data_IF_923238986576
#
_entry.id   IF_923238986576
#
_cell.length_a   1.000
_cell.length_b   1.000
_cell.length_c   1.000
_cell.angle_alpha   90.00
_cell.angle_beta   90.00
_cell.angle_gamma   90.00
#
_symmetry.space_group_name_H-M   'P 1'
#
loop_
_entity.id
_entity.type
_entity.pdbx_description
1 polymer ?
#
# COMPACT_ATOMS: atom_id res chain seq x y z
N UNK A 1 2.28 17.60 19.04
CA UNK A 1 2.25 17.80 17.99
C UNK A 1 0.98 18.74 17.52
N UNK A 2 1.23 19.56 16.62
CA UNK A 2 0.02 20.84 16.17
C UNK A 2 -0.41 20.17 15.43
N UNK A 3 -2.06 20.88 15.13
CA UNK A 3 -2.70 20.41 14.04
C UNK A 3 -2.70 20.14 12.30
N UNK A 4 -1.29 20.79 12.18
CA UNK A 4 -0.29 20.51 11.08
C UNK A 4 0.59 19.34 10.63
N UNK A 5 0.28 18.44 12.06
CA UNK A 5 1.47 17.51 12.36
C UNK A 5 2.89 17.98 12.07
N UNK A 6 3.08 18.98 12.89
CA UNK A 6 4.19 19.74 12.77
C UNK A 6 4.41 19.94 14.60
N UNK A 7 5.90 19.40 15.06
CA UNK A 7 6.45 19.58 16.22
C UNK A 7 7.46 19.91 16.76
N UNK A 8 7.45 21.35 17.39
CA UNK A 8 9.05 22.21 17.39
C UNK A 8 9.98 21.30 18.39
N UNK A 9 10.89 21.06 18.11
CA UNK A 9 12.13 20.75 19.09
C UNK A 9 13.13 22.22 19.52
N UNK A 10 13.29 22.17 20.72
CA UNK A 10 13.72 23.46 21.58
C UNK A 10 15.25 22.46 22.31
N UNK A 11 16.28 23.73 21.45
CA UNK A 11 17.46 22.95 22.06
C UNK A 11 17.87 24.09 22.84
N UNK A 12 17.31 25.01 23.48
CA UNK A 12 17.82 26.74 24.20
C UNK A 12 17.77 27.91 23.13
N UNK A 13 19.28 27.90 22.21
CA UNK A 13 19.48 29.05 21.42
C UNK A 13 19.16 28.80 20.17
N UNK A 14 18.54 28.05 19.83
CA UNK A 14 17.68 27.20 18.72
C UNK A 14 16.73 25.95 18.25
N UNK A 15 16.02 26.44 17.63
CA UNK A 15 14.91 25.14 17.29
C UNK A 15 14.94 24.75 16.09
N UNK A 16 14.36 23.69 15.85
CA UNK A 16 13.91 22.96 14.84
C UNK A 16 12.52 22.44 14.55
N UNK A 17 11.62 22.47 13.48
CA UNK A 17 10.61 22.30 13.56
C UNK A 17 10.29 20.95 12.60
N UNK A 18 9.89 19.69 12.87
CA UNK A 18 9.81 18.25 12.38
C UNK A 18 8.90 18.67 11.63
N UNK A 19 8.30 18.49 10.67
CA UNK A 19 7.07 17.73 9.62
C UNK A 19 7.35 16.73 9.20
N UNK A 20 5.91 16.32 8.32
CA UNK A 20 6.36 14.76 7.54
C UNK A 20 5.94 15.28 5.59
N UNK A 21 6.53 14.20 5.19
CA UNK A 21 6.55 13.84 3.82
C UNK A 21 4.99 13.54 3.46
N UNK A 22 4.72 13.13 2.25
CA UNK A 22 3.85 12.33 1.81
C UNK A 22 3.92 11.17 2.16
N UNK A 23 5.04 10.64 2.65
CA UNK A 23 5.22 8.86 2.60
C UNK A 23 5.61 8.59 4.37
N UNK A 24 5.56 10.10 5.18
CA UNK A 24 5.11 10.06 6.67
C UNK A 24 6.60 9.67 6.96
N UNK A 25 7.59 10.11 6.29
CA UNK A 25 9.11 10.52 6.37
C UNK A 25 9.39 11.81 7.26
N UNK A 26 10.09 11.76 8.82
CA UNK A 26 10.09 13.03 8.54
C UNK A 26 11.17 14.19 8.36
N UNK A 27 10.06 15.19 7.78
CA UNK A 27 10.93 16.28 7.29
C UNK A 27 11.49 17.37 8.56
N UNK A 28 12.51 17.82 8.44
CA UNK A 28 13.64 18.93 9.34
C UNK A 28 13.89 20.31 8.79
N UNK A 29 13.26 20.99 9.54
CA UNK A 29 13.97 22.61 9.41
C UNK A 29 14.41 23.49 10.85
N UNK A 30 15.02 24.13 10.33
CA UNK A 30 15.64 25.15 11.81
C UNK A 30 14.82 26.19 11.68
N UNK A 31 15.02 27.14 12.66
CA UNK A 31 14.03 28.28 13.02
C UNK A 31 13.78 29.05 11.78
N UNK A 32 14.70 28.87 10.48
CA UNK A 32 14.46 30.34 9.37
C UNK A 32 13.94 29.39 8.60
N UNK A 33 13.45 27.90 8.90
CA UNK A 33 12.73 27.33 8.03
C UNK A 33 13.71 26.63 7.16
N UNK A 34 14.86 26.60 7.45
CA UNK A 34 16.06 25.92 6.27
C UNK A 34 15.93 24.43 6.13
N UNK A 35 16.01 23.76 5.32
CA UNK A 35 16.11 22.03 5.52
C UNK A 35 17.17 21.82 5.94
N UNK A 36 16.81 20.41 6.74
CA UNK A 36 17.68 19.98 7.10
C UNK A 36 17.59 18.45 7.12
N UNK A 37 19.00 17.68 6.72
CA UNK A 37 18.76 16.84 6.13
C UNK A 37 18.44 15.37 7.70
N UNK A 38 19.38 16.11 8.18
CA UNK A 38 19.05 15.40 9.81
C UNK A 38 19.26 16.16 11.00
N UNK A 39 18.53 15.81 11.90
CA UNK A 39 18.36 16.82 13.13
C UNK A 39 20.13 16.63 13.87
N UNK A 40 19.99 18.08 13.86
CA UNK A 40 21.79 17.66 14.82
C UNK A 40 21.93 17.04 16.01
N UNK A 41 22.97 16.45 16.53
CA UNK A 41 23.27 16.09 17.88
C UNK A 41 23.65 17.24 18.52
N UNK A 42 22.76 17.35 20.20
CA UNK A 42 23.25 18.01 21.00
C UNK A 42 24.48 18.75 20.84
N UNK A 43 24.93 19.81 20.83
CA UNK A 43 26.07 20.46 20.89
C UNK A 43 26.51 21.69 22.04
N UNK A 44 27.74 21.84 22.65
CA UNK A 44 28.33 22.42 23.83
C UNK A 44 27.54 23.86 24.00
N UNK A 45 27.09 24.62 22.92
CA UNK A 45 26.67 25.77 22.68
C UNK A 45 24.70 25.40 23.32
N UNK A 46 23.87 24.46 23.13
CA UNK A 46 23.00 24.28 23.50
C UNK A 46 22.50 23.88 24.82
N UNK A 47 21.37 24.01 25.48
CA UNK A 47 21.20 23.64 26.39
C UNK A 47 21.08 22.26 26.31
N UNK A 48 22.02 21.41 27.74
CA UNK A 48 22.39 20.31 27.66
C UNK A 48 21.03 19.38 28.03
N UNK A 49 19.95 20.12 28.81
CA UNK A 49 18.45 18.93 29.18
C UNK A 49 17.79 19.37 28.14
N UNK A 50 17.33 20.21 27.37
CA UNK A 50 16.21 20.88 26.43
C UNK A 50 16.71 20.08 25.32
N UNK A 51 18.19 20.05 24.85
CA UNK A 51 18.71 19.31 23.23
C UNK A 51 18.47 17.88 23.53
N UNK A 52 19.22 17.59 24.34
CA UNK A 52 19.29 16.23 24.97
C UNK A 52 17.98 15.18 25.05
N UNK A 53 16.92 16.16 25.57
CA UNK A 53 15.30 15.64 25.41
C UNK A 53 14.92 15.64 23.76
N UNK A 54 15.16 16.70 23.56
CA UNK A 54 14.49 16.70 22.49
C UNK A 54 14.95 15.99 20.97
N UNK A 55 16.74 15.53 21.35
CA UNK A 55 17.04 14.25 20.61
C UNK A 55 16.60 13.31 20.89
N UNK A 56 16.30 12.71 21.92
CA UNK A 56 15.57 11.56 22.11
C UNK A 56 14.43 11.69 21.87
N UNK A 57 13.30 12.96 21.92
CA UNK A 57 11.83 12.55 21.60
C UNK A 57 11.66 12.68 20.29
N UNK A 58 12.84 12.99 19.36
CA UNK A 58 13.08 12.99 18.20
C UNK A 58 12.99 11.21 17.66
N UNK A 59 14.11 10.19 18.80
CA UNK A 59 14.35 9.57 18.08
C UNK A 59 13.14 8.55 17.98
N UNK A 60 12.47 8.67 19.10
CA UNK A 60 11.14 8.10 19.67
C UNK A 60 10.00 8.28 18.72
N UNK A 61 9.56 9.49 18.21
CA UNK A 61 8.39 9.92 17.38
C UNK A 61 9.13 9.69 15.82
N UNK A 62 10.28 9.15 15.50
CA UNK A 62 10.33 8.60 14.47
C UNK A 62 10.27 7.01 14.40
N UNK A 63 10.53 6.69 15.65
CA UNK A 63 9.81 4.99 15.42
C UNK A 63 8.51 4.94 15.76
N UNK A 64 7.78 5.43 16.55
CA UNK A 64 6.18 5.13 16.80
C UNK A 64 5.56 6.30 15.09
N UNK A 65 5.97 6.94 14.51
CA UNK A 65 5.10 7.26 13.41
C UNK A 65 5.56 6.08 12.32
N UNK A 66 6.70 5.49 12.29
CA UNK A 66 7.16 4.47 11.39
C UNK A 66 5.83 3.24 11.46
N UNK A 67 5.73 2.75 12.59
CA UNK A 67 4.83 1.83 13.43
C UNK A 67 3.49 2.08 13.54
N UNK A 68 3.06 3.55 13.48
CA UNK A 68 1.65 3.84 13.15
C UNK A 68 1.54 4.21 11.76
N UNK A 69 2.56 4.76 11.17
CA UNK A 69 2.00 4.64 9.44
C UNK A 69 2.16 3.14 8.45
N UNK A 70 2.90 2.17 9.10
CA UNK A 70 2.88 0.54 8.82
C UNK A 70 1.16 0.22 9.02
N UNK A 71 0.93 0.34 10.11
CA UNK A 71 -0.35 0.08 10.76
C UNK A 71 -1.66 0.85 9.82
N UNK A 72 -1.34 2.53 9.40
CA UNK A 72 -2.22 2.96 8.93
C UNK A 72 -2.72 2.76 7.55
N UNK A 73 -1.29 2.45 6.71
CA UNK A 73 -1.29 1.92 5.40
C UNK A 73 -1.88 0.58 5.24
N UNK A 74 -1.72 -0.44 6.09
CA UNK A 74 -2.50 -1.58 6.50
C UNK A 74 -3.90 -1.55 5.90
N UNK A 75 -4.56 -0.59 7.12
CA UNK A 75 -5.43 -0.15 7.59
C UNK A 75 -6.92 0.47 6.61
N UNK A 76 -5.95 1.50 5.71
CA UNK A 76 -6.65 2.08 4.64
C UNK A 76 -6.72 1.27 3.73
N UNK A 77 -5.44 0.24 3.42
CA UNK A 77 -5.63 -1.02 2.23
C UNK A 77 -6.67 -1.54 2.59
N UNK A 78 -7.11 -2.41 3.72
CA UNK A 78 -7.69 -3.43 3.92
C UNK A 78 -9.12 -2.19 3.74
N UNK A 79 -9.35 -0.98 4.73
CA UNK A 79 -10.87 -0.12 4.40
C UNK A 79 -10.79 -0.14 3.05
N UNK A 80 -10.19 -0.01 1.93
CA UNK A 80 -10.26 -0.13 0.23
C UNK A 80 -10.50 -1.28 0.01
N UNK A 81 -10.20 -2.12 0.20
CA UNK A 81 -10.72 -3.90 -0.17
C UNK A 81 -11.63 -4.02 0.36
N UNK A 82 -12.15 -3.95 1.51
CA UNK A 82 -13.45 -4.17 2.14
C UNK A 82 -14.64 -3.22 1.36
N UNK A 83 -14.48 -2.15 0.34
CA UNK A 83 -14.91 -0.72 0.04
C UNK A 83 -15.90 0.20 1.24
N UNK A 84 -15.43 0.40 2.34
CA UNK A 84 -15.54 1.28 3.85
C UNK A 84 -16.00 2.39 2.67
N UNK A 85 -17.32 2.63 3.41
CA UNK A 85 -18.15 4.33 3.69
C UNK A 85 -17.36 4.94 4.43
N UNK A 86 -17.53 6.26 4.32
CA UNK A 86 -16.97 7.26 5.05
C UNK A 86 -18.13 8.53 5.02
N UNK A 87 -18.75 8.61 6.09
CA UNK A 87 -19.33 9.95 6.54
C UNK A 87 -18.39 10.83 6.34
N UNK A 88 -18.73 12.58 5.68
CA UNK A 88 -17.99 13.22 5.49
C UNK A 88 -17.43 13.73 6.56
N UNK A 89 -18.69 13.67 8.13
CA UNK A 89 -18.02 13.83 9.25
C UNK A 89 -16.80 13.05 9.84
N UNK A 90 -17.17 11.39 9.63
CA UNK A 90 -15.48 10.68 9.89
C UNK A 90 -14.26 11.40 9.44
N UNK A 91 -14.56 11.30 7.91
CA UNK A 91 -13.81 11.44 7.16
C UNK A 91 -12.60 12.90 7.14
N UNK A 92 -13.77 13.72 7.78
CA UNK A 92 -12.84 15.07 8.08
C UNK A 92 -12.56 14.96 9.74
N UNK A 93 -12.83 14.65 10.45
CA UNK A 93 -12.44 14.40 11.60
C UNK A 93 -10.97 13.23 11.39
N UNK A 94 -11.37 12.66 11.30
CA UNK A 94 -10.18 11.20 11.35
C UNK A 94 -9.43 10.72 9.94
N UNK A 95 -9.38 11.75 9.19
CA UNK A 95 -8.39 11.62 7.98
C UNK A 95 -8.37 13.33 7.67
N UNK A 96 -8.85 14.43 7.21
CA UNK A 96 -8.15 15.45 6.81
C UNK A 96 -7.85 16.15 7.96
N UNK A 97 -8.92 16.29 9.48
CA UNK A 97 -7.94 17.31 10.43
C UNK A 97 -6.99 16.51 11.37
N UNK A 98 -6.75 14.78 10.71
CA UNK A 98 -5.92 14.40 11.73
C UNK A 98 -4.78 14.31 11.11
N UNK A 99 -4.07 15.02 12.35
CA UNK A 99 -1.77 15.42 12.24
C UNK A 99 -1.67 14.22 11.15
N UNK A 100 -1.52 13.15 10.99
CA UNK A 100 -0.67 12.15 10.31
C UNK A 100 -1.83 11.82 9.33
N UNK A 101 -2.90 11.30 9.21
CA UNK A 101 -3.68 10.52 8.42
C UNK A 101 -3.60 11.14 7.06
N UNK A 102 -3.81 12.76 7.14
CA UNK A 102 -4.21 13.23 5.88
C UNK A 102 -2.77 13.30 5.15
N UNK A 103 -1.79 13.05 5.40
CA UNK A 103 -0.59 13.12 4.81
C UNK A 103 -0.57 11.38 3.58
N UNK A 104 -1.13 10.70 4.38
CA UNK A 104 -1.09 9.38 3.91
C UNK A 104 -2.52 9.26 2.97
N UNK A 105 -3.85 10.24 3.06
CA UNK A 105 -4.88 10.41 1.95
C UNK A 105 -4.68 11.54 1.41
N UNK A 106 -3.68 12.23 1.22
CA UNK A 106 -3.47 13.15 0.22
C UNK A 106 -2.72 12.28 -1.40
N UNK A 107 -2.41 11.30 -1.29
CA UNK A 107 -1.75 10.35 -2.06
C UNK A 107 -3.08 9.35 -2.87
N UNK A 108 -3.97 9.47 -2.13
CA UNK A 108 -5.22 8.62 -2.44
C UNK A 108 -6.32 9.34 -3.55
N UNK A 109 -6.59 8.98 -4.40
CA UNK A 109 -7.49 9.15 -4.95
C UNK A 109 -9.14 8.78 -4.27
N UNK A 110 -10.39 9.69 -4.05
CA UNK A 110 -11.05 9.39 -3.13
C UNK A 110 -12.31 9.51 -3.82
N UNK A 111 -13.38 9.10 -3.89
CA UNK A 111 -14.84 8.77 -4.88
C UNK A 111 -15.99 9.32 -4.07
N UNK A 112 -16.86 10.37 -4.35
CA UNK A 112 -17.76 10.56 -4.05
C UNK A 112 -19.06 9.70 -4.39
N UNK A 113 -19.88 9.72 -3.87
CA UNK A 113 -21.19 9.14 -4.27
C UNK A 113 -21.78 9.61 -5.79
N UNK A 114 -21.90 9.02 -6.51
CA UNK A 114 -22.22 9.43 -7.91
C UNK A 114 -21.09 9.46 -9.00
N UNK A 115 -19.39 8.80 -8.46
CA UNK A 115 -18.43 8.08 -9.24
C UNK A 115 -17.59 9.72 -9.24
N UNK A 116 -17.52 10.48 -8.74
CA UNK A 116 -16.87 11.85 -8.76
C UNK A 116 -15.59 11.75 -7.71
N UNK A 117 -14.39 11.66 -8.42
CA UNK A 117 -13.20 11.45 -8.34
C UNK A 117 -12.56 12.88 -7.56
N UNK A 118 -11.90 12.71 -5.99
CA UNK A 118 -10.99 13.61 -5.47
C UNK A 118 -9.74 13.67 -5.10
N UNK A 119 -9.12 13.87 -5.07
CA UNK A 119 -7.90 14.44 -4.03
C UNK A 119 -8.54 15.45 -3.15
N UNK A 120 -7.46 15.22 -1.87
CA UNK A 120 -6.59 16.24 -0.95
C UNK A 120 -5.83 17.38 -1.19
N UNK A 121 -6.12 18.38 -1.18
CA UNK A 121 -4.47 19.78 -1.77
C UNK A 121 -3.96 19.46 -0.84
N UNK A 122 -2.68 20.69 -0.94
CA UNK A 122 -1.87 20.88 0.52
C UNK A 122 -2.60 21.28 2.04
N UNK A 123 -3.50 22.51 1.29
CA UNK A 123 -4.50 22.88 2.42
C UNK A 123 -5.39 22.50 3.11
N UNK A 124 -5.93 20.96 2.24
CA UNK A 124 -6.58 19.66 2.81
C UNK A 124 -7.78 19.99 2.21
N UNK A 125 -8.23 21.04 1.34
CA UNK A 125 -9.32 21.30 0.29
C UNK A 125 -9.87 19.91 -0.42
N UNK A 126 -10.67 19.77 -0.85
CA UNK A 126 -10.93 18.70 -2.22
C UNK A 126 -10.90 19.39 -3.35
N UNK A 127 -9.92 18.93 -4.54
CA UNK A 127 -9.66 19.58 -5.51
C UNK A 127 -10.64 17.93 -6.53
N UNK A 128 -10.97 18.26 -7.11
CA UNK A 128 -11.23 17.25 -9.01
C UNK A 128 -9.95 16.75 -9.61
N UNK A 129 -10.20 16.35 -10.52
CA UNK A 129 -9.11 15.70 -11.90
C UNK A 129 -8.57 16.67 -12.48
N UNK A 130 -9.41 18.24 -12.41
CA UNK A 130 -9.03 19.70 -12.87
C UNK A 130 -7.80 20.40 -11.89
N UNK A 131 -7.26 20.03 -10.78
CA UNK A 131 -7.28 20.52 -9.56
C UNK A 131 -8.23 21.88 -9.62
N UNK A 132 -9.61 21.70 -9.67
CA UNK A 132 -10.36 22.72 -8.93
C UNK A 132 -11.12 22.57 -7.61
N UNK A 133 -11.29 23.36 -7.00
CA UNK A 133 -11.68 23.06 -5.44
C UNK A 133 -13.23 22.50 -5.85
N UNK A 134 -13.40 21.52 -4.95
CA UNK A 134 -15.17 20.97 -5.14
C UNK A 134 -15.45 20.83 -3.83
N UNK A 135 -16.47 21.52 -3.30
CA UNK A 135 -16.90 20.70 -2.11
C UNK A 135 -17.52 19.43 -2.15
N UNK A 136 -17.46 18.89 -1.29
CA UNK A 136 -17.84 17.13 -0.91
C UNK A 136 -19.13 17.00 -1.27
N UNK A 137 -19.86 16.13 -2.24
CA UNK A 137 -21.15 15.63 -2.13
C UNK A 137 -21.40 14.87 -1.27
N UNK A 138 -22.50 14.52 -0.49
CA UNK A 138 -22.49 13.51 0.50
C UNK A 138 -23.50 12.82 0.31
N UNK A 139 -23.76 10.90 1.02
CA UNK A 139 -22.91 10.69 1.23
C UNK A 139 -21.13 9.95 0.48
N UNK A 140 -20.28 9.18 0.96
CA UNK A 140 -19.76 8.56 -0.31
C UNK A 140 -18.59 7.74 -0.20
N UNK A 141 -18.39 6.40 -0.62
CA UNK A 141 -17.26 5.38 -0.33
C UNK A 141 -15.86 5.61 -0.75
N UNK A 142 -15.00 4.99 -0.06
CA UNK A 142 -13.53 5.09 0.01
C UNK A 142 -12.92 4.14 -1.31
N UNK A 143 -12.83 4.34 -2.30
CA UNK A 143 -11.92 3.43 -3.45
C UNK A 143 -12.69 2.37 -3.73
N UNK A 144 -12.87 2.47 -5.00
CA UNK A 144 -13.67 1.09 -5.66
C UNK A 144 -12.29 0.34 -6.14
N UNK A 145 -11.90 -0.18 -5.04
CA UNK A 145 -11.06 -1.31 -5.44
C UNK A 145 -12.13 -2.33 -6.04
N UNK A 146 -11.95 -2.91 -6.99
CA UNK A 146 -13.39 -4.14 -7.41
C UNK A 146 -13.20 -5.22 -6.67
N UNK A 147 -14.44 -5.43 -5.43
CA UNK A 147 -14.30 -6.75 -4.94
C UNK A 147 -14.59 -7.76 -6.31
N UNK A 148 -13.39 -8.40 -6.30
CA UNK A 148 -13.43 -10.02 -7.19
C UNK A 148 -14.04 -10.88 -6.11
N UNK A 149 -15.26 -11.37 -6.68
CA UNK A 149 -15.53 -12.63 -5.54
C UNK A 149 -15.62 -13.97 -7.00
N UNK A 150 -15.42 -15.48 -6.16
CA UNK A 150 -15.77 -16.75 -6.99
C UNK A 150 -17.19 -16.76 -7.47
N UNK A 151 -17.51 -17.35 -8.69
CA UNK A 151 -18.74 -17.43 -8.93
C UNK A 151 -19.02 -18.73 -7.89
N UNK A 152 -20.60 -19.20 -8.31
CA UNK A 152 -21.30 -19.93 -7.09
C UNK A 152 -20.37 -21.28 -7.91
N UNK A 153 -20.01 -22.41 -7.02
CA UNK A 153 -19.28 -23.27 -7.04
C UNK A 153 -17.63 -23.08 -7.81
N UNK A 154 -17.27 -22.09 -7.51
CA UNK A 154 -15.87 -22.09 -7.93
C UNK A 154 -14.88 -22.21 -7.16
N UNK A 155 -13.82 -22.43 -7.28
CA UNK A 155 -12.84 -22.87 -6.37
C UNK A 155 -13.14 -23.71 -4.52
N UNK A 156 -13.82 -24.87 -4.98
CA UNK A 156 -14.74 -25.80 -3.78
C UNK A 156 -13.44 -26.83 -4.02
N UNK A 157 -12.91 -27.52 -5.36
CA UNK A 157 -11.83 -28.34 -5.16
C UNK A 157 -10.69 -28.09 -5.26
N UNK A 158 -10.66 -26.62 -4.90
CA UNK A 158 -9.14 -25.92 -4.98
C UNK A 158 -8.29 -25.40 -5.53
N UNK A 159 -9.53 -24.91 -6.91
CA UNK A 159 -8.52 -25.20 -8.53
C UNK A 159 -9.76 -23.69 -9.18
N UNK A 160 -8.79 -22.64 -9.55
CA UNK A 160 -9.42 -21.90 -10.65
C UNK A 160 -9.27 -21.45 -12.36
N UNK A 161 -10.37 -22.49 -12.16
CA UNK A 161 -10.11 -23.08 -13.90
C UNK A 161 -10.53 -21.58 -14.73
N UNK A 162 -11.20 -20.76 -14.59
CA UNK A 162 -11.74 -19.54 -15.01
C UNK A 162 -10.25 -18.86 -15.69
N UNK A 163 -9.05 -19.04 -15.04
CA UNK A 163 -7.51 -18.67 -15.33
C UNK A 163 -7.02 -19.54 -16.11
N UNK A 164 -7.52 -20.67 -16.23
CA UNK A 164 -6.58 -22.04 -17.17
C UNK A 164 -6.50 -21.86 -18.47
N UNK A 165 -5.53 -21.79 -19.53
CA UNK A 165 -5.03 -21.90 -20.63
C UNK A 165 -4.75 -20.53 -21.25
N UNK A 166 -5.10 -19.67 -20.11
CA UNK A 166 -4.92 -18.68 -20.74
C UNK A 166 -3.06 -18.22 -20.85
N UNK A 167 -2.52 -17.48 -22.02
CA UNK A 167 -1.61 -16.65 -22.41
C UNK A 167 -1.20 -15.47 -21.67
N UNK A 168 -0.38 -15.46 -21.08
CA UNK A 168 0.45 -14.11 -20.28
C UNK A 168 1.62 -13.75 -20.95
N UNK A 169 2.30 -12.73 -20.78
CA UNK A 169 3.09 -12.44 -20.96
C UNK A 169 4.40 -12.55 -19.70
N UNK A 170 5.37 -13.44 -19.81
CA UNK A 170 6.32 -13.70 -18.77
C UNK A 170 6.46 -11.97 -17.57
N UNK A 171 7.03 -11.22 -18.77
CA UNK A 171 7.28 -9.99 -17.85
C UNK A 171 6.43 -9.73 -16.76
N UNK A 172 4.99 -9.71 -16.81
CA UNK A 172 3.75 -9.71 -16.20
C UNK A 172 3.95 -10.69 -14.75
N UNK A 173 3.90 -11.95 -14.84
CA UNK A 173 4.51 -12.98 -13.75
C UNK A 173 5.52 -12.36 -13.30
N UNK A 174 6.70 -11.75 -13.91
CA UNK A 174 7.99 -11.51 -13.05
C UNK A 174 7.59 -10.33 -12.08
N UNK A 175 6.58 -9.39 -12.81
CA UNK A 175 6.20 -8.60 -12.19
C UNK A 175 5.32 -8.58 -10.93
N UNK A 176 4.81 -9.80 -10.71
CA UNK A 176 3.96 -10.28 -9.12
C UNK A 176 4.90 -11.10 -8.27
N UNK A 177 5.76 -11.07 -9.07
CA UNK A 177 7.64 -11.93 -8.25
C UNK A 177 7.95 -11.08 -7.37
N UNK A 178 7.84 -9.67 -7.60
CA UNK A 178 8.23 -8.44 -6.22
C UNK A 178 7.34 -8.13 -5.35
N UNK A 179 6.07 -8.63 -5.27
CA UNK A 179 5.48 -8.77 -4.18
C UNK A 179 5.39 -10.28 -3.49
N UNK A 180 3.62 -10.34 -3.56
CA UNK A 180 3.56 -11.55 -3.12
C UNK A 180 3.99 -13.07 -3.52
N UNK A 181 4.24 -13.32 -4.60
CA UNK A 181 4.51 -14.59 -5.63
C UNK A 181 5.51 -14.56 -5.13
N UNK A 182 6.30 -15.84 -5.41
CA UNK A 182 7.43 -16.67 -5.38
C UNK A 182 7.46 -17.60 -6.61
N UNK A 183 8.77 -17.14 -6.93
CA UNK A 183 9.05 -18.63 -8.38
C UNK A 183 9.25 -19.95 -7.53
N UNK A 184 8.59 -20.83 -8.43
CA UNK A 184 9.00 -22.33 -7.72
C UNK A 184 11.00 -22.47 -8.15
N UNK A 185 10.83 -23.75 -7.46
CA UNK A 185 11.78 -24.44 -7.46
C UNK A 185 12.79 -24.18 -8.89
N UNK A 186 13.99 -23.79 -9.55
CA UNK A 186 14.30 -24.64 -10.97
C UNK A 186 14.12 -25.95 -10.97
N UNK A 187 13.88 -26.33 -11.86
CA UNK A 187 13.74 -28.22 -12.25
C UNK A 187 14.85 -28.21 -13.45
N UNK A 188 14.50 -29.30 -14.21
CA UNK A 188 15.55 -29.97 -15.05
C UNK A 188 15.82 -28.87 -16.64
N UNK A 189 17.28 -28.88 -16.49
CA UNK A 189 17.35 -27.44 -17.51
C UNK A 189 17.62 -26.22 -16.95
N UNK A 190 17.21 -25.98 -15.80
CA UNK A 190 17.00 -24.48 -14.49
C UNK A 190 15.22 -23.81 -15.12
N UNK A 191 14.49 -24.97 -15.55
CA UNK A 191 13.43 -23.83 -15.51
C UNK A 191 12.12 -24.24 -14.54
N UNK A 192 11.87 -22.93 -14.09
CA UNK A 192 10.73 -23.03 -13.08
C UNK A 192 9.61 -22.93 -13.73
N UNK A 193 8.94 -24.02 -13.06
CA UNK A 193 7.18 -24.21 -13.87
C UNK A 193 6.49 -23.76 -13.15
N UNK A 194 6.11 -23.05 -11.88
CA UNK A 194 5.48 -22.42 -11.60
C UNK A 194 5.80 -21.28 -10.27
N UNK A 195 4.78 -20.66 -10.08
CA UNK A 195 4.58 -19.63 -9.06
C UNK A 195 3.58 -19.98 -7.62
N UNK A 196 3.71 -19.09 -6.53
CA UNK A 196 3.37 -19.79 -5.51
C UNK A 196 3.18 -18.52 -4.77
N UNK A 197 2.40 -18.48 -4.36
CA UNK A 197 1.81 -17.43 -3.26
C UNK A 197 1.45 -18.02 -1.49
N UNK A 198 1.90 -17.85 -0.74
CA UNK A 198 1.50 -18.39 0.89
C UNK A 198 0.34 -17.35 0.74
N UNK A 199 -1.35 -17.52 0.71
CA UNK A 199 -2.20 -16.52 0.92
C UNK A 199 -2.75 -16.62 2.00
N UNK A 200 -2.75 -17.64 2.56
CA UNK A 200 -2.98 -17.58 4.10
C UNK A 200 -2.23 -18.50 4.89
N UNK A 201 -2.20 -18.70 6.47
CA UNK A 201 -0.87 -19.59 7.00
C UNK A 201 -1.26 -21.02 6.48
N UNK A 202 -0.29 -21.88 6.08
CA UNK A 202 -0.38 -23.14 5.57
C UNK A 202 -1.46 -23.36 4.09
N UNK A 203 -1.90 -22.46 3.36
CA UNK A 203 -2.55 -22.71 2.25
C UNK A 203 -1.81 -21.74 0.90
N UNK A 204 -1.23 -22.42 0.36
CA UNK A 204 0.02 -21.96 -0.64
C UNK A 204 -0.69 -21.92 -1.99
N UNK A 205 -1.52 -20.77 -2.51
CA UNK A 205 -2.04 -20.93 -3.65
C UNK A 205 -0.32 -20.87 -4.83
N UNK A 206 -0.55 -22.10 -6.45
CA UNK A 206 0.18 -22.33 -7.17
C UNK A 206 -0.46 -22.03 -8.28
N UNK A 207 0.10 -21.18 -9.23
CA UNK A 207 -0.13 -21.21 -10.84
C UNK A 207 1.08 -22.05 -11.33
N UNK A 208 0.81 -23.06 -11.84
CA UNK A 208 1.41 -23.91 -12.76
C UNK A 208 1.64 -23.36 -14.18
N UNK A 209 2.82 -23.19 -14.71
CA UNK A 209 3.41 -22.57 -16.03
C UNK A 209 3.99 -23.46 -17.36
N UNK A 210 3.72 -23.05 -18.01
CA UNK A 210 3.85 -23.73 -19.91
C UNK A 210 4.19 -22.97 -20.80
N UNK A 211 5.51 -22.95 -21.06
CA UNK A 211 6.97 -23.59 -20.78
C UNK A 211 7.49 -23.64 -19.91
N UNK A 212 7.19 -22.75 -19.29
CA UNK A 212 8.11 -22.46 -18.11
C UNK A 212 9.12 -21.09 -18.13
N UNK A 213 9.74 -20.67 -17.13
CA UNK A 213 10.45 -19.25 -17.15
C UNK A 213 12.21 -20.00 -16.95
N UNK A 214 12.96 -19.95 -17.69
CA UNK A 214 14.49 -20.02 -18.15
C UNK A 214 15.27 -18.94 -16.68
N UNK A 215 15.70 -19.62 -15.65
CA UNK A 215 16.37 -19.02 -14.46
C UNK A 215 17.52 -18.04 -15.00
N UNK A 216 18.84 -18.53 -16.66
CA UNK A 216 19.70 -18.35 -16.71
C UNK A 216 19.20 -16.97 -17.72
N UNK A 217 17.87 -16.89 -18.62
CA UNK A 217 17.41 -16.57 -19.74
C UNK A 217 15.79 -15.81 -19.68
N UNK A 218 15.53 -14.94 -18.82
CA UNK A 218 13.69 -15.23 -18.63
C UNK A 218 12.86 -14.95 -19.77
N UNK A 219 13.65 -14.43 -20.87
CA UNK A 219 13.36 -14.01 -22.19
C UNK A 219 13.24 -14.96 -23.11
N UNK A 220 13.39 -16.01 -22.81
CA UNK A 220 13.64 -17.42 -23.59
C UNK A 220 12.26 -17.65 -24.09
N UNK A 221 11.17 -17.79 -23.02
CA UNK A 221 10.22 -18.01 -23.09
C UNK A 221 9.04 -16.63 -22.94
N UNK A 222 9.10 -15.64 -23.93
CA UNK A 222 8.50 -14.36 -23.78
C UNK A 222 6.80 -14.58 -23.29
N UNK A 223 6.35 -15.39 -23.06
CA UNK A 223 4.82 -15.76 -23.16
C UNK A 223 4.48 -17.15 -22.30
N UNK A 224 3.71 -17.49 -21.10
CA UNK A 224 3.26 -18.00 -20.69
C UNK A 224 1.84 -19.03 -20.91
N UNK A 225 1.53 -19.87 -20.85
CA UNK A 225 -0.03 -20.75 -20.60
C UNK A 225 -0.03 -21.00 -19.15
N UNK A 226 -0.96 -20.86 -18.86
CA UNK A 226 -1.20 -20.46 -17.27
C UNK A 226 -1.34 -22.19 -17.47
N UNK A 227 -0.93 -23.48 -16.95
CA UNK A 227 -1.92 -24.52 -17.28
C UNK A 227 -2.80 -25.07 -16.07
N UNK A 228 -2.39 -24.62 -15.04
CA UNK A 228 -3.62 -24.36 -13.40
C UNK A 228 -2.94 -23.34 -12.32
N UNK A 229 -4.69 -23.32 -11.82
CA UNK A 229 -4.36 -22.74 -10.70
C UNK A 229 -5.08 -23.67 -9.32
N UNK A 230 -3.97 -23.77 -8.48
CA UNK A 230 -4.46 -24.84 -7.24
C UNK A 230 -4.25 -24.06 -6.20
N UNK A 231 -5.32 -24.42 -5.06
CA UNK A 231 -4.79 -24.83 -3.50
C UNK A 231 -4.93 -26.15 -2.68
N UNK A 232 -4.23 -26.32 -1.71
CA UNK A 232 -4.42 -27.87 -1.44
C UNK A 232 -5.90 -28.16 -0.89
N UNK A 233 -6.49 -27.11 -0.05
CA UNK A 233 -7.88 -26.82 0.59
C UNK A 233 -8.81 -26.27 -0.80
N UNK A 234 -10.08 -26.07 -0.08
CA UNK A 234 -11.03 -25.06 -0.70
C UNK A 234 -10.52 -24.05 -0.41
N UNK A 235 -11.09 -22.66 -1.28
CA UNK A 235 -10.96 -21.82 -1.31
C UNK A 235 -12.11 -20.93 -0.65
N UNK A 236 -13.21 -21.92 -0.41
CA UNK A 236 -14.32 -20.94 0.46
C UNK A 236 -13.71 -21.36 1.98
N UNK A 237 -12.82 -21.46 2.56
CA UNK A 237 -12.31 -21.75 3.55
C UNK A 237 -11.52 -20.31 3.86
N UNK A 238 -11.17 -19.78 2.77
CA UNK A 238 -10.08 -18.85 2.98
C UNK A 238 -10.76 -17.55 3.15
N UNK A 239 -10.38 -16.21 3.90
CA UNK A 239 -10.67 -15.14 3.75
C UNK A 239 -11.26 -14.38 2.81
N UNK A 240 -12.24 -14.22 2.55
CA UNK A 240 -12.58 -13.60 1.19
C UNK A 240 -12.11 -12.14 0.55
N UNK A 241 -11.60 -11.51 1.70
CA UNK A 241 -10.36 -10.47 1.19
C UNK A 241 -9.44 -11.05 0.14
N UNK A 242 -8.77 -12.19 0.94
CA UNK A 242 -7.22 -13.08 0.62
C UNK A 242 -7.60 -13.46 -0.90
N UNK A 243 -9.37 -13.73 -1.05
CA UNK A 243 -9.35 -14.60 -2.34
C UNK A 243 -9.53 -13.24 -3.33
N UNK A 244 -9.92 -11.92 -3.04
CA UNK A 244 -10.56 -10.85 -3.79
C UNK A 244 -9.28 -10.58 -4.49
N UNK A 245 -8.06 -10.25 -3.50
CA UNK A 245 -6.39 -10.16 -3.92
C UNK A 245 -6.09 -10.80 -5.28
N UNK A 246 -6.06 -12.28 -4.66
CA UNK A 246 -5.94 -13.67 -5.79
C UNK A 246 -6.45 -13.21 -6.73
N UNK A 247 -7.45 -13.34 -6.82
CA UNK A 247 -8.54 -12.90 -8.14
C UNK A 247 -8.18 -11.68 -8.73
N UNK A 248 -7.25 -10.58 -7.79
CA UNK A 248 -7.24 -9.11 -8.89
C UNK A 248 -5.90 -9.28 -9.52
N UNK A 249 -4.61 -10.01 -8.38
CA UNK A 249 -3.16 -10.45 -9.29
C UNK A 249 -3.67 -11.69 -10.62
N UNK A 250 -4.62 -12.47 -10.43
CA UNK A 250 -4.82 -12.90 -11.76
C UNK A 250 -5.14 -12.34 -12.69
N UNK A 251 -6.03 -11.65 -12.79
CA UNK A 251 -7.12 -10.51 -13.83
C UNK A 251 -6.19 -9.71 -13.94
N UNK A 252 -4.88 -9.39 -13.56
CA UNK A 252 -4.11 -8.65 -13.92
C UNK A 252 -3.02 -8.88 -15.30
N UNK A 253 -3.13 -10.23 -14.94
CA UNK A 253 -2.33 -11.05 -16.06
C UNK A 253 -2.99 -10.93 -17.22
N UNK A 254 -3.77 -10.84 -17.37
CA UNK A 254 -4.74 -11.04 -18.70
C UNK A 254 -5.16 -10.15 -19.45
N UNK A 255 -5.18 -8.43 -18.08
CA UNK A 255 -5.25 -7.24 -18.93
C UNK A 255 -4.53 -6.94 -20.10
N UNK A 256 -4.72 -6.33 -21.28
CA UNK A 256 -3.81 -5.34 -22.21
C UNK A 256 -3.00 -4.78 -21.44
#
# INVERSE_FOLDING_TARGET
>A
MDADGRLTLDYGPRSFTIGFDEQLKPTISDENGKPRKSLPKPGVKDDPDLASTAYKRFAELKKDVREVASVQVARLESSMVQGRGWTAAEFGEFVVRHPLMWHLARRLVWLSDGDQAFRLAEDRTCADLNDESVKLPQPFPQLGRPVLTLADGEGKDGRLERFEGLTVPTGKLLGLTRTSWRRGAPQDNGIEHWITWELAPDAPVVVDLSPGIAVGYVELNPEQTIERVRAENSFDDIDPVLVSELLTDLTSLTAP
#
